data_IF_453860445240
#
_entry.id   IF_453860445240
#
_cell.length_a   1.000
_cell.length_b   1.000
_cell.length_c   1.000
_cell.angle_alpha   90.00
_cell.angle_beta   90.00
_cell.angle_gamma   90.00
#
_symmetry.space_group_name_H-M   'P 1'
#
loop_
_entity.id
_entity.type
_entity.pdbx_description
1 polymer ?
#
# COMPACT_ATOMS: atom_id res chain seq x y z
N UNK A 1 -15.57 21.63 18.81
CA UNK A 1 -16.65 20.64 18.26
C UNK A 1 -17.07 20.77 16.90
N UNK A 2 -17.07 20.06 15.60
CA UNK A 2 -17.67 20.87 14.60
C UNK A 2 -18.99 20.16 14.38
N UNK A 3 -19.64 21.05 14.31
CA UNK A 3 -21.25 20.71 13.55
C UNK A 3 -21.47 19.97 12.35
N UNK A 4 -23.12 19.67 12.43
CA UNK A 4 -22.75 18.86 11.19
C UNK A 4 -22.71 19.24 9.83
N UNK A 5 -23.25 20.57 9.58
CA UNK A 5 -22.85 21.61 8.65
C UNK A 5 -21.73 21.72 8.18
N UNK A 6 -20.66 21.83 9.22
CA UNK A 6 -19.70 21.84 8.78
C UNK A 6 -18.48 20.19 8.43
N UNK A 7 -19.42 19.37 8.92
CA UNK A 7 -18.77 18.01 8.36
C UNK A 7 -19.37 17.32 7.06
N UNK A 8 -20.92 18.36 7.10
CA UNK A 8 -21.35 18.11 5.24
C UNK A 8 -20.62 18.59 4.37
N UNK A 9 -19.74 20.29 4.55
CA UNK A 9 -19.19 20.97 3.99
C UNK A 9 -17.92 20.62 3.42
N UNK A 10 -17.14 19.77 4.77
CA UNK A 10 -16.05 19.40 4.95
C UNK A 10 -15.87 18.09 5.79
N UNK A 11 -15.83 16.80 4.72
CA UNK A 11 -15.85 15.92 5.83
C UNK A 11 -14.59 15.27 6.06
N UNK A 12 -14.74 14.57 7.34
CA UNK A 12 -13.20 14.18 8.07
C UNK A 12 -12.27 13.34 6.79
N UNK A 13 -11.16 13.62 6.88
CA UNK A 13 -10.09 13.24 6.26
C UNK A 13 -9.29 12.04 7.01
N UNK A 14 -9.11 10.58 6.72
CA UNK A 14 -8.54 10.17 7.15
C UNK A 14 -6.56 10.18 7.07
N UNK A 15 -6.10 10.44 7.71
CA UNK A 15 -4.33 10.47 7.39
C UNK A 15 -4.24 8.90 6.40
N UNK A 16 -3.28 9.06 5.61
CA UNK A 16 -3.04 7.87 4.85
C UNK A 16 -1.40 7.82 5.63
N UNK A 17 -1.33 6.15 6.09
CA UNK A 17 0.25 6.01 6.17
C UNK A 17 0.76 4.95 5.51
N UNK A 18 1.73 4.81 5.33
CA UNK A 18 2.77 4.04 4.74
C UNK A 18 2.81 2.68 5.52
N UNK A 19 3.21 1.44 4.54
CA UNK A 19 3.61 -0.11 5.66
C UNK A 19 5.43 0.35 5.69
N UNK A 20 5.59 -0.36 6.45
CA UNK A 20 6.86 -0.43 7.25
C UNK A 20 7.70 -1.25 6.05
N UNK A 21 6.87 -2.21 5.70
CA UNK A 21 7.67 -3.01 4.37
C UNK A 21 6.91 -3.15 2.85
N UNK A 22 7.00 -2.25 2.44
CA UNK A 22 6.07 -2.13 1.23
C UNK A 22 6.45 -2.81 0.15
N UNK A 23 7.62 -3.59 0.19
CA UNK A 23 8.03 -4.42 -0.57
C UNK A 23 7.07 -5.77 -1.18
N UNK A 24 6.87 -6.02 0.53
CA UNK A 24 5.87 -7.37 0.58
C UNK A 24 5.01 -7.12 0.10
N UNK A 25 4.41 -6.06 -0.16
CA UNK A 25 3.04 -6.01 -0.77
C UNK A 25 2.94 -5.47 -2.38
N UNK A 26 3.69 -5.53 -3.14
CA UNK A 26 4.05 -5.89 -4.45
C UNK A 26 3.74 -6.92 -5.55
N UNK A 27 3.38 -7.47 -5.62
CA UNK A 27 3.34 -8.39 -6.44
C UNK A 27 4.31 -8.56 -7.96
N UNK A 28 4.30 -9.01 -8.60
CA UNK A 28 4.87 -8.79 -10.44
C UNK A 28 4.17 -10.18 -11.40
N UNK A 29 3.59 -9.60 -11.97
CA UNK A 29 3.23 -10.76 -13.42
C UNK A 29 4.03 -11.06 -13.99
N UNK A 30 4.89 -11.43 -14.54
CA UNK A 30 5.97 -11.50 -15.41
C UNK A 30 5.08 -11.73 -17.13
N UNK A 31 4.39 -13.03 -17.27
CA UNK A 31 3.68 -12.52 -18.40
C UNK A 31 3.15 -11.53 -19.20
N UNK A 32 2.94 -10.74 -18.09
CA UNK A 32 2.21 -9.49 -18.95
C UNK A 32 3.60 -7.96 -18.68
N UNK A 33 4.36 -8.68 -17.83
CA UNK A 33 5.41 -6.97 -17.24
C UNK A 33 4.53 -6.18 -16.56
N UNK A 34 3.68 -6.54 -15.60
CA UNK A 34 3.20 -5.58 -14.70
C UNK A 34 3.22 -5.81 -13.39
N UNK A 35 3.51 -4.81 -12.67
CA UNK A 35 3.51 -4.85 -10.93
C UNK A 35 1.58 -5.36 -10.31
N UNK A 36 1.71 -6.42 -9.52
CA UNK A 36 0.38 -6.19 -8.76
C UNK A 36 0.22 -5.54 -7.48
N UNK A 37 -0.40 -4.58 -7.35
CA UNK A 37 -0.27 -3.58 -5.95
C UNK A 37 -1.00 -4.30 -5.00
N UNK A 38 -1.92 -5.47 -5.03
CA UNK A 38 -2.49 -6.09 -3.72
C UNK A 38 -2.14 -7.66 -3.57
N UNK A 39 -0.92 -7.95 -3.75
CA UNK A 39 -0.37 -9.09 -3.34
C UNK A 39 -0.10 -9.14 -2.09
N UNK A 40 -0.58 -8.99 -0.62
CA UNK A 40 0.35 -9.49 0.74
C UNK A 40 0.16 -10.56 0.69
N UNK A 41 1.68 -10.32 1.00
CA UNK A 41 2.83 -11.67 1.26
C UNK A 41 3.47 -11.47 2.92
N UNK A 42 3.50 -12.86 3.69
CA UNK A 42 4.48 -12.96 4.89
C UNK A 42 5.95 -12.33 4.12
N UNK A 43 6.24 -13.34 3.01
CA UNK A 43 7.93 -13.32 3.07
C UNK A 43 7.36 -13.49 1.93
N UNK A 44 9.07 -13.01 0.53
CA UNK A 44 9.35 -13.16 -0.39
C UNK A 44 10.48 -14.05 -1.07
N UNK A 45 10.54 -15.11 -1.66
CA UNK A 45 11.28 -15.47 -2.29
C UNK A 45 12.65 -14.60 -3.23
N UNK A 46 14.27 -14.32 -2.86
CA UNK A 46 14.91 -13.77 -3.44
C UNK A 46 16.31 -14.43 -3.67
N UNK A 47 17.20 -13.91 -4.14
CA UNK A 47 18.72 -14.03 -4.10
C UNK A 47 19.42 -13.30 -3.89
N UNK A 48 20.31 -13.51 -3.18
CA UNK A 48 21.69 -12.21 -2.82
C UNK A 48 22.67 -12.26 -3.75
N UNK A 49 22.55 -10.71 -4.24
CA UNK A 49 23.37 -10.55 -5.51
C UNK A 49 24.68 -9.71 -5.15
N UNK A 50 25.25 -9.77 -4.08
CA UNK A 50 26.35 -8.42 -3.95
C UNK A 50 25.95 -9.28 -1.92
N UNK A 51 27.63 -9.99 -1.88
CA UNK A 51 27.92 -10.38 -0.52
C UNK A 51 29.11 -9.11 0.22
#
# INVERSE_FOLDING_TARGET
>A
MPTINQLVRHGRKRETRTSAAPALQKGMNSLKKRTTSNVNSPQKRGVCTAV
#
